data_IF_711916867237
#
_entry.id   IF_711916867237
#
_cell.length_a   1.000
_cell.length_b   1.000
_cell.length_c   1.000
_cell.angle_alpha   90.00
_cell.angle_beta   90.00
_cell.angle_gamma   90.00
#
_symmetry.space_group_name_H-M   'P 1'
#
loop_
_entity.id
_entity.type
_entity.pdbx_description
1 polymer ?
#
# COMPACT_ATOMS: atom_id res chain seq x y z
N UNK A 1 28.61 -7.08 14.04
CA UNK A 1 27.26 -7.53 12.85
C UNK A 1 26.09 -7.01 13.52
N UNK A 2 25.09 -6.34 12.67
CA UNK A 2 23.90 -5.66 13.51
C UNK A 2 23.02 -7.04 13.71
N UNK A 3 22.98 -6.61 15.27
CA UNK A 3 22.17 -8.12 15.58
C UNK A 3 20.90 -7.54 15.31
N UNK A 4 19.82 -8.64 14.77
CA UNK A 4 18.49 -8.39 13.80
C UNK A 4 17.85 -8.56 14.81
N UNK A 5 18.39 -9.42 16.61
CA UNK A 5 17.13 -9.60 17.71
C UNK A 5 17.10 -8.68 18.06
N UNK A 6 17.61 -7.59 18.03
CA UNK A 6 17.63 -6.40 19.10
C UNK A 6 16.16 -6.18 19.68
N UNK A 7 15.70 -6.25 20.93
CA UNK A 7 14.44 -5.31 21.29
C UNK A 7 13.68 -4.25 20.52
N UNK A 8 12.44 -4.37 19.73
CA UNK A 8 11.73 -3.24 19.10
C UNK A 8 10.90 -3.05 20.21
N UNK A 9 10.60 -1.73 20.45
CA UNK A 9 9.49 -1.19 21.28
C UNK A 9 8.19 -0.59 19.96
N UNK A 10 7.08 -0.61 20.48
CA UNK A 10 6.11 -0.17 19.49
C UNK A 10 5.35 0.94 20.43
N UNK A 11 5.37 1.92 20.32
CA UNK A 11 4.02 3.64 20.93
C UNK A 11 3.26 3.08 19.48
N UNK A 12 2.34 3.19 19.91
CA UNK A 12 1.30 3.97 19.24
C UNK A 12 0.68 5.85 19.72
N UNK A 13 0.40 6.57 19.22
CA UNK A 13 -0.19 7.56 18.97
C UNK A 13 -0.85 7.68 18.40
N UNK A 14 -2.02 9.27 18.79
CA UNK A 14 -2.60 9.61 17.96
C UNK A 14 -3.84 8.57 16.96
N UNK A 15 -4.27 7.38 18.44
CA UNK A 15 -5.15 6.41 17.87
C UNK A 15 -6.45 7.11 17.64
N UNK A 16 -7.08 6.73 16.47
CA UNK A 16 -8.57 7.05 15.66
C UNK A 16 -9.38 5.98 16.07
N UNK A 17 -10.02 5.18 16.03
CA UNK A 17 -10.97 4.34 15.31
C UNK A 17 -11.80 4.95 14.57
N UNK A 18 -11.97 4.54 13.17
CA UNK A 18 -12.69 4.81 12.43
C UNK A 18 -13.78 3.84 11.42
N UNK A 19 -15.22 3.96 12.34
CA UNK A 19 -16.33 2.83 11.86
C UNK A 19 -16.48 3.40 10.28
N UNK A 20 -16.72 4.43 9.96
CA UNK A 20 -17.11 4.52 8.52
C UNK A 20 -16.12 3.74 7.09
N UNK A 21 -14.72 3.28 7.69
CA UNK A 21 -13.92 2.67 7.19
C UNK A 21 -13.62 1.06 7.41
N UNK A 22 -14.16 1.22 8.45
CA UNK A 22 -13.81 -0.16 9.22
C UNK A 22 -12.84 -0.66 9.86
N UNK A 23 -11.89 0.71 10.65
CA UNK A 23 -10.64 0.27 10.93
C UNK A 23 -10.15 1.28 11.81
N UNK A 24 -9.05 0.97 12.53
CA UNK A 24 -8.35 2.22 13.44
C UNK A 24 -6.85 2.27 12.63
N UNK A 25 -6.95 3.77 13.28
CA UNK A 25 -5.50 4.14 12.65
C UNK A 25 -5.22 5.20 13.50
N UNK A 26 -3.75 5.31 13.25
CA UNK A 26 -2.68 5.41 14.47
C UNK A 26 -1.13 5.70 13.59
N UNK A 27 -0.36 6.61 14.30
CA UNK A 27 0.77 6.98 13.98
C UNK A 27 1.73 5.68 14.95
N UNK A 28 2.61 5.30 14.62
CA UNK A 28 3.49 4.27 15.26
C UNK A 28 5.10 4.60 14.77
N UNK A 29 5.17 4.98 16.81
CA UNK A 29 6.74 5.26 17.08
C UNK A 29 7.53 3.82 17.01
N UNK A 30 8.81 3.79 16.08
CA UNK A 30 9.25 2.25 16.55
C UNK A 30 10.93 2.67 16.99
N UNK A 31 10.97 2.36 18.40
CA UNK A 31 11.66 2.59 18.91
C UNK A 31 12.88 1.12 18.77
N UNK A 32 14.69 1.25 18.01
CA UNK A 32 15.31 0.39 17.67
C UNK A 32 16.85 0.89 17.83
N UNK A 33 17.19 0.40 19.07
CA UNK A 33 18.60 0.94 19.11
C UNK A 33 19.58 -0.33 18.88
N UNK A 34 20.27 -0.07 18.26
CA UNK A 34 21.34 -0.89 17.76
C UNK A 34 20.96 -1.57 16.50
N UNK A 35 19.58 -1.52 16.14
CA UNK A 35 19.34 -1.79 14.55
C UNK A 35 19.10 -0.59 13.59
N UNK A 36 19.20 -1.21 12.80
CA UNK A 36 19.19 -0.16 11.60
C UNK A 36 17.89 0.34 11.00
N UNK A 37 17.14 -1.02 10.92
CA UNK A 37 15.79 -0.54 10.05
C UNK A 37 14.66 -1.83 10.56
N UNK A 38 13.96 -1.55 10.36
CA UNK A 38 12.45 -2.70 10.58
C UNK A 38 11.89 -3.10 9.29
N UNK A 39 11.33 -4.15 9.16
CA UNK A 39 11.18 -4.58 8.12
C UNK A 39 9.78 -4.36 8.10
N UNK A 40 8.56 -4.01 7.19
CA UNK A 40 7.19 -3.89 7.15
C UNK A 40 6.48 -5.14 7.81
N UNK A 41 6.57 -5.66 7.30
CA UNK A 41 6.29 -7.25 7.52
C UNK A 41 6.44 -7.82 9.00
N UNK A 42 7.51 -7.07 9.59
CA UNK A 42 7.67 -7.84 11.21
C UNK A 42 7.26 -6.32 12.22
N UNK A 43 7.01 -5.45 11.46
CA UNK A 43 5.95 -4.32 12.13
C UNK A 43 4.45 -4.73 11.79
N UNK A 44 3.94 -5.56 10.71
CA UNK A 44 2.22 -6.30 10.91
C UNK A 44 2.38 -6.97 11.93
N UNK A 45 3.37 -7.74 11.89
CA UNK A 45 2.95 -9.26 12.68
C UNK A 45 2.88 -8.44 14.46
N UNK A 46 4.20 -7.68 14.31
CA UNK A 46 4.20 -6.96 15.96
C UNK A 46 2.65 -6.12 16.34
N UNK A 47 2.10 -5.06 15.18
CA UNK A 47 0.90 -4.55 15.58
C UNK A 47 0.10 -5.73 15.92
N UNK A 48 -0.14 -7.11 15.29
CA UNK A 48 -1.36 -7.71 14.80
C UNK A 48 -1.58 -8.54 16.16
N UNK A 49 -0.18 -8.61 16.72
CA UNK A 49 -0.03 -9.83 18.23
C UNK A 49 -0.77 -8.14 19.42
N UNK A 50 -0.20 -7.22 19.33
CA UNK A 50 -0.48 -6.00 20.16
C UNK A 50 -2.13 -6.04 19.98
N UNK A 51 -2.54 -5.74 18.74
CA UNK A 51 -3.87 -5.56 18.96
C UNK A 51 -4.80 -6.46 18.77
N UNK A 52 -4.40 -7.61 18.70
CA UNK A 52 -5.23 -9.09 18.31
C UNK A 52 -5.95 -9.11 17.44
N UNK A 53 -5.38 -8.68 16.12
CA UNK A 53 -5.86 -8.75 14.79
C UNK A 53 -4.76 -9.72 14.01
N UNK A 54 -5.28 -10.34 13.00
CA UNK A 54 -4.38 -11.01 11.97
C UNK A 54 -3.70 -10.22 11.06
N UNK A 55 -2.39 -10.74 10.42
CA UNK A 55 -1.40 -9.94 10.06
C UNK A 55 -2.14 -9.51 8.36
N UNK A 56 -2.80 -9.76 7.72
CA UNK A 56 -3.55 -9.62 6.95
C UNK A 56 -4.50 -8.42 7.05
N UNK A 57 -4.44 -7.92 8.31
CA UNK A 57 -5.52 -6.84 8.70
C UNK A 57 -4.83 -5.73 9.04
N UNK A 58 -3.58 -5.17 8.67
CA UNK A 58 -2.35 -4.52 9.32
C UNK A 58 -2.16 -4.39 8.12
N UNK A 59 -1.98 -2.39 8.03
CA UNK A 59 -1.44 -2.29 6.89
C UNK A 59 -0.45 -0.60 7.54
N UNK A 60 1.00 -0.99 7.32
CA UNK A 60 1.56 0.07 8.06
C UNK A 60 2.51 0.70 6.32
N UNK A 61 2.57 2.33 6.27
CA UNK A 61 3.20 2.63 5.62
C UNK A 61 3.60 4.13 5.66
N UNK A 62 4.38 4.79 5.40
CA UNK A 62 5.27 6.34 5.45
C UNK A 62 6.18 6.16 6.57
N UNK A 63 6.76 5.05 6.73
CA UNK A 63 8.29 4.63 7.68
C UNK A 63 9.14 5.93 7.09
N UNK A 64 9.68 6.34 7.83
CA UNK A 64 10.74 7.28 8.03
C UNK A 64 11.52 7.53 9.31
N UNK A 65 12.72 6.53 8.79
CA UNK A 65 13.98 7.24 10.21
C UNK A 65 14.46 7.78 10.70
N UNK A 66 14.54 8.65 12.10
CA UNK A 66 15.02 10.00 12.53
C UNK A 66 16.22 10.03 12.12
N UNK A 67 16.82 11.38 11.40
CA UNK A 67 18.54 11.15 11.92
C UNK A 67 19.20 11.00 12.97
N UNK A 68 20.18 10.45 12.59
CA UNK A 68 20.83 9.86 13.80
C UNK A 68 20.59 8.55 14.09
N UNK A 69 19.13 7.81 13.43
CA UNK A 69 18.79 6.58 13.58
C UNK A 69 18.44 6.37 15.15
N UNK A 70 17.67 4.74 15.26
CA UNK A 70 17.16 4.39 16.55
C UNK A 70 15.99 4.52 16.41
N UNK A 71 15.30 5.55 16.18
CA UNK A 71 14.26 5.74 15.86
C UNK A 71 13.28 6.26 14.64
N UNK A 72 12.22 5.18 14.13
CA UNK A 72 11.08 5.45 12.82
C UNK A 72 10.27 5.74 13.61
N UNK A 73 9.32 6.51 12.12
CA UNK A 73 8.06 7.34 12.69
C UNK A 73 7.27 6.58 11.71
N UNK A 74 5.84 6.41 11.46
CA UNK A 74 4.96 6.00 10.42
C UNK A 74 3.80 5.84 10.87
N UNK A 75 3.14 5.25 9.71
CA UNK A 75 1.21 5.20 10.11
C UNK A 75 0.98 3.51 9.91
N UNK A 76 0.06 3.48 10.84
CA UNK A 76 -0.60 1.92 11.07
C UNK A 76 -2.13 2.16 10.62
N UNK A 77 -2.28 1.40 9.48
CA UNK A 77 -4.17 1.15 9.84
C UNK A 77 -4.31 -0.15 9.93
N UNK A 78 -5.23 -1.34 10.80
CA UNK A 78 -6.11 -2.10 11.41
C UNK A 78 -7.18 -2.04 11.15
N UNK A 79 -7.33 -3.01 9.82
CA UNK A 79 -8.91 -2.97 9.42
C UNK A 79 -9.97 -4.09 10.78
N UNK A 80 -10.82 -4.30 10.55
CA UNK A 80 -11.08 -5.40 11.51
C UNK A 80 -12.24 -6.13 10.60
N UNK A 81 -11.96 -6.25 9.62
CA UNK A 81 -11.72 -7.65 8.57
C UNK A 81 -10.84 -7.89 7.49
N UNK A 82 -10.14 -8.94 6.76
CA UNK A 82 -9.37 -8.57 5.46
C UNK A 82 -10.16 -8.27 4.56
N UNK A 83 -11.56 -8.57 4.31
CA UNK A 83 -12.68 -7.92 3.15
C UNK A 83 -12.54 -6.41 3.15
N UNK A 84 -12.50 -5.79 3.94
CA UNK A 84 -12.28 -4.44 4.70
C UNK A 84 -11.16 -3.72 3.96
N UNK A 85 -10.31 -4.48 4.66
CA UNK A 85 -8.61 -3.51 3.64
C UNK A 85 -9.33 -3.95 2.49
N UNK A 86 -8.74 -5.47 1.54
CA UNK A 86 -9.00 -5.49 0.48
C UNK A 86 -9.82 -4.37 -0.37
N UNK A 87 -10.92 -3.94 0.30
CA UNK A 87 -12.29 -2.72 -0.44
C UNK A 87 -11.70 -1.49 -0.08
N UNK A 88 -10.65 -1.47 1.04
CA UNK A 88 -10.28 0.41 1.33
C UNK A 88 -9.19 0.95 0.92
N UNK A 89 -8.13 -0.24 1.05
CA UNK A 89 -7.06 0.34 0.76
C UNK A 89 -6.81 0.54 -0.95
N UNK A 90 -5.89 1.07 -1.01
CA UNK A 90 -5.59 1.47 -2.41
C UNK A 90 -4.91 0.27 -3.16
N UNK A 91 -5.14 -0.12 -4.78
CA UNK A 91 -4.10 -0.66 -5.36
C UNK A 91 -2.90 -0.97 -4.90
N UNK A 92 -1.97 0.10 -5.24
CA UNK A 92 -0.84 -0.23 -5.08
C UNK A 92 -0.43 -0.60 -4.15
N UNK A 93 -0.62 -0.39 -2.63
CA UNK A 93 -0.54 -1.52 -1.34
C UNK A 93 -0.99 -2.76 -1.50
N UNK A 94 -1.91 -2.78 -1.82
CA UNK A 94 -2.49 -4.34 -2.22
C UNK A 94 -1.74 -5.06 -2.90
N UNK A 95 -0.94 -4.82 -4.14
CA UNK A 95 0.07 -5.05 -4.92
C UNK A 95 1.53 -4.89 -4.08
N UNK A 96 1.85 -4.53 -3.38
CA UNK A 96 3.31 -4.12 -2.17
C UNK A 96 3.34 -5.64 -1.29
N UNK A 97 2.02 -5.61 -0.81
CA UNK A 97 1.86 -7.17 -0.06
C UNK A 97 1.42 -8.55 -0.59
N UNK A 98 1.62 -8.28 -1.69
CA UNK A 98 1.08 -9.78 -2.55
C UNK A 98 -0.89 -10.00 -2.58
N UNK A 99 -1.48 -9.27 -1.97
CA UNK A 99 -2.79 -9.93 -1.82
C UNK A 99 -4.26 -9.36 -3.10
N UNK A 100 -2.68 -8.62 -4.35
CA UNK A 100 -3.33 -8.04 -5.72
C UNK A 100 -2.43 -8.02 -6.23
N UNK A 101 -3.08 -8.32 -8.05
CA UNK A 101 -2.21 -8.07 -8.80
C UNK A 101 -2.56 -7.09 -9.85
N UNK A 102 -1.02 -6.93 -10.37
CA UNK A 102 -0.66 -5.71 -11.02
C UNK A 102 -1.98 -5.68 -12.67
N UNK A 103 -2.31 -5.00 -12.79
CA UNK A 103 -3.18 -4.97 -14.07
C UNK A 103 -2.05 -4.47 -15.03
N UNK A 104 -2.57 -5.61 -16.18
CA UNK A 104 -1.18 -4.97 -17.01
C UNK A 104 -1.91 -3.96 -17.90
N UNK A 105 -1.45 -2.70 -18.03
CA UNK A 105 -2.10 -1.63 -18.84
C UNK A 105 -1.22 -0.73 -20.21
N UNK A 106 -1.66 -0.84 -21.10
CA UNK A 106 -0.95 -0.02 -22.38
C UNK A 106 -0.52 1.35 -21.64
N UNK A 107 0.62 1.84 -22.39
CA UNK A 107 1.39 3.18 -21.86
C UNK A 107 0.36 4.15 -22.10
N UNK A 108 0.52 5.33 -20.94
CA UNK A 108 -0.62 6.05 -21.31
C UNK A 108 -0.65 7.17 -22.33
N UNK A 109 0.40 7.00 -22.72
CA UNK A 109 0.86 7.76 -24.29
C UNK A 109 -0.09 6.81 -25.46
N UNK A 110 0.13 5.70 -25.38
CA UNK A 110 -1.01 4.34 -26.52
C UNK A 110 -1.95 4.69 -25.95
N UNK A 111 -2.58 4.84 -24.49
CA UNK A 111 -4.06 4.92 -24.17
C UNK A 111 -4.36 5.70 -24.77
N UNK A 112 -4.27 7.49 -24.75
CA UNK A 112 -4.29 8.82 -25.51
C UNK A 112 -4.86 8.43 -26.58
N UNK A 113 -3.60 8.16 -27.35
CA UNK A 113 -3.46 8.24 -28.94
C UNK A 113 -4.77 6.87 -29.69
N UNK A 114 -5.35 6.08 -28.55
CA UNK A 114 -6.07 4.82 -29.28
C UNK A 114 -7.76 6.18 -28.85
N UNK A 115 -7.42 6.74 -27.83
CA UNK A 115 -8.71 7.60 -27.30
C UNK A 115 -8.85 8.58 -28.42
N UNK A 116 -7.97 9.58 -29.16
CA UNK A 116 -7.79 10.46 -29.86
C UNK A 116 -8.52 9.77 -31.40
N UNK A 117 -7.90 8.60 -31.72
CA UNK A 117 -8.30 8.06 -33.05
C UNK A 117 -10.07 7.35 -33.02
N UNK A 118 -10.19 6.95 -31.81
CA UNK A 118 -11.83 6.62 -31.58
C UNK A 118 -12.53 7.96 -31.36
N UNK A 119 -12.17 8.89 -31.45
CA UNK A 119 -12.87 10.11 -31.56
C UNK A 119 -13.20 10.65 -32.89
N UNK A 120 -12.43 10.21 -33.65
CA UNK A 120 -12.79 10.67 -34.97
C UNK A 120 -13.36 10.08 -35.81
N UNK A 121 -13.99 8.95 -35.22
CA UNK A 121 -15.40 7.76 -35.85
C UNK A 121 -16.10 8.16 -34.73
N UNK A 122 -17.72 7.29 -35.69
CA UNK A 122 -18.76 7.47 -35.18
C UNK A 122 -19.34 5.95 -35.09
N UNK A 123 -20.62 5.51 -34.36
CA UNK A 123 -21.04 4.07 -33.69
C UNK A 123 -20.19 2.96 -33.60
N UNK A 124 -20.23 2.00 -34.39
CA UNK A 124 -19.46 0.85 -34.11
C UNK A 124 -17.86 1.07 -35.12
N UNK A 125 -18.49 1.67 -36.47
CA UNK A 125 -17.05 2.60 -36.59
C UNK A 125 -15.87 2.91 -36.24
N UNK A 126 -15.85 3.20 -34.32
CA UNK A 126 -14.71 3.34 -33.50
C UNK A 126 -14.24 2.28 -33.16
N UNK A 127 -14.61 0.83 -33.38
CA UNK A 127 -13.89 -0.51 -33.86
C UNK A 127 -11.86 -0.19 -34.83
N UNK A 128 -12.82 0.21 -35.70
CA UNK A 128 -11.14 0.58 -36.65
C UNK A 128 -10.11 1.70 -35.88
N UNK A 129 -10.95 2.73 -35.43
CA UNK A 129 -10.03 3.48 -34.51
C UNK A 129 -9.09 2.67 -33.32
N UNK A 130 -8.93 1.17 -32.68
CA UNK A 130 -8.58 0.77 -31.95
C UNK A 130 -6.98 0.56 -32.24
N UNK A 131 -7.00 0.11 -33.59
CA UNK A 131 -5.73 -0.45 -33.69
C UNK A 131 -5.16 1.00 -34.51
N UNK A 132 -3.65 0.94 -34.81
CA UNK A 132 -2.70 1.92 -35.31
C UNK A 132 -2.95 1.43 -36.73
N UNK A 133 -3.34 2.13 -38.24
CA UNK A 133 -2.90 1.85 -38.90
C UNK A 133 -1.41 1.42 -39.38
N UNK A 134 -1.58 0.35 -40.07
CA UNK A 134 -0.75 -0.36 -40.21
C UNK A 134 -0.38 0.49 -42.09
N UNK A 135 0.32 1.02 -42.11
CA UNK A 135 0.94 1.12 -43.46
C UNK A 135 2.00 0.15 -43.61
N UNK A 136 1.46 -0.18 -44.63
CA UNK A 136 2.28 -1.78 -45.58
C UNK A 136 3.57 -0.93 -46.31
#
# INVERSE_FOLDING_TARGET
>A
MADNDAPVTLRTRKFIRNPLLGRKQMVVDILHPGRANISKTELSEKLASLYKAQKEQVQVFGLRTQFGGGKTTGFALIYDSPEALKKFEPKYRLIRVGLATKPERASRQQRKQRKNRQKTLRGTAKVKGAKAKKEK
#
